data_IF_203847062795
#
_entry.id   IF_203847062795
#
_cell.length_a   1.000
_cell.length_b   1.000
_cell.length_c   1.000
_cell.angle_alpha   90.00
_cell.angle_beta   90.00
_cell.angle_gamma   90.00
#
_symmetry.space_group_name_H-M   'P 1'
#
loop_
_entity.id
_entity.type
_entity.pdbx_description
1 polymer ?
#
# COMPACT_ATOMS: atom_id res chain seq x y z
N UNK A 1 1.18 1.91 0.31
CA UNK A 1 0.19 2.82 1.14
C UNK A 1 -1.02 2.95 0.18
N UNK A 2 -1.53 2.90 -0.55
CA UNK A 2 -3.36 2.71 -0.84
C UNK A 2 -3.96 2.25 0.10
N UNK A 3 -3.77 0.66 -0.24
CA UNK A 3 -4.33 -0.41 0.57
C UNK A 3 -4.48 -0.10 1.99
N UNK A 4 -3.28 0.38 2.71
CA UNK A 4 -2.94 0.82 3.71
C UNK A 4 -4.33 1.38 4.26
N UNK A 5 -4.15 2.94 3.35
CA UNK A 5 -5.28 3.27 3.70
C UNK A 5 -6.79 3.41 3.37
N UNK A 6 -6.57 2.00 3.22
CA UNK A 6 -8.19 1.83 2.37
C UNK A 6 -8.64 1.18 3.31
N UNK A 7 -7.91 0.37 4.07
CA UNK A 7 -8.17 -0.35 5.83
C UNK A 7 -6.98 -1.50 5.80
N UNK A 8 -6.36 -0.75 7.06
CA UNK A 8 -4.93 -1.21 8.12
C UNK A 8 -6.26 -1.83 9.47
N UNK A 9 -4.97 -3.03 10.39
CA UNK A 9 -5.68 -2.90 11.77
C UNK A 9 -4.54 -1.96 12.74
N UNK A 10 -5.52 -1.34 13.32
CA UNK A 10 -5.08 -0.48 14.31
C UNK A 10 -4.08 -0.31 14.77
N UNK A 11 -3.32 1.15 15.10
CA UNK A 11 -1.30 0.85 15.43
C UNK A 11 -1.03 0.05 14.68
N UNK A 12 -1.24 0.24 13.73
CA UNK A 12 0.20 -0.90 12.76
C UNK A 12 0.63 0.67 11.90
N UNK A 13 1.86 -0.07 11.38
CA UNK A 13 2.65 0.96 10.62
C UNK A 13 2.85 0.78 9.17
N UNK A 14 2.60 1.30 8.08
CA UNK A 14 2.97 1.35 6.22
C UNK A 14 4.22 1.29 6.38
N UNK A 15 4.53 0.08 6.39
CA UNK A 15 6.33 -0.47 5.49
C UNK A 15 6.01 -0.76 4.26
N UNK A 16 6.37 0.09 3.36
CA UNK A 16 6.33 -0.63 1.77
C UNK A 16 7.26 -1.97 2.32
N UNK A 17 6.76 -2.82 1.19
CA UNK A 17 8.28 -3.91 0.40
C UNK A 17 9.37 -3.26 0.06
N UNK A 18 8.91 -2.26 -0.87
CA UNK A 18 9.80 -2.14 -1.62
C UNK A 18 11.20 -1.43 -0.92
N UNK A 19 10.58 -0.40 -0.03
CA UNK A 19 11.75 -0.19 1.19
C UNK A 19 12.15 -1.20 1.92
N UNK A 20 11.50 -2.06 2.07
CA UNK A 20 12.00 -2.93 3.61
C UNK A 20 12.99 -3.37 2.83
N UNK A 21 13.24 -3.68 0.78
CA UNK A 21 14.13 -4.90 0.30
C UNK A 21 15.55 -3.90 0.67
N UNK A 22 15.41 -2.75 0.01
CA UNK A 22 16.06 -1.60 0.35
C UNK A 22 16.99 -1.37 1.72
N UNK A 23 16.03 -1.41 2.48
CA UNK A 23 16.29 -0.90 3.94
C UNK A 23 16.66 -1.54 5.38
N UNK A 24 16.77 -3.34 4.52
CA UNK A 24 15.88 -4.23 5.57
C UNK A 24 16.94 -4.10 7.24
N UNK A 25 18.36 -4.01 7.14
CA UNK A 25 19.12 -3.76 7.94
C UNK A 25 18.75 -2.57 9.20
N UNK A 26 18.81 -1.30 8.42
CA UNK A 26 18.48 -0.21 8.74
C UNK A 26 17.17 -0.13 9.71
N UNK A 27 15.83 -0.84 9.04
CA UNK A 27 14.35 -0.98 9.73
C UNK A 27 14.63 -1.92 11.11
N UNK A 28 15.99 -3.38 10.72
CA UNK A 28 16.12 -4.28 12.03
C UNK A 28 16.32 -3.24 13.18
N UNK A 29 18.08 -2.34 12.91
CA UNK A 29 18.10 -1.83 14.08
C UNK A 29 17.35 -0.72 14.82
N UNK A 30 16.23 -0.11 13.84
CA UNK A 30 15.11 0.56 14.85
C UNK A 30 14.60 -0.61 15.56
N UNK A 31 13.92 -1.37 14.59
CA UNK A 31 12.83 -2.11 15.74
C UNK A 31 13.13 -3.25 17.25
N UNK A 32 14.70 -2.99 17.05
CA UNK A 32 15.59 -3.56 18.34
C UNK A 32 15.19 -5.28 17.97
N UNK A 33 16.15 -5.53 18.39
CA UNK A 33 15.73 -7.22 19.25
C UNK A 33 15.13 -7.75 20.61
N UNK A 34 13.83 -8.40 20.28
CA UNK A 34 13.15 -9.00 21.32
C UNK A 34 12.00 -8.40 21.17
N UNK A 35 11.62 -7.56 19.84
CA UNK A 35 9.95 -7.03 20.13
C UNK A 35 9.40 -7.97 19.95
N UNK A 36 8.13 -8.19 19.80
CA UNK A 36 7.00 -9.13 18.97
C UNK A 36 6.03 -8.82 18.23
N UNK A 37 6.86 -8.57 16.76
CA UNK A 37 6.35 -8.00 15.70
C UNK A 37 5.64 -9.26 15.05
N UNK A 38 4.44 -8.86 14.51
CA UNK A 38 3.19 -9.15 13.20
C UNK A 38 3.20 -8.17 12.38
N UNK A 39 3.58 -9.61 11.17
CA UNK A 39 3.94 -8.59 10.14
C UNK A 39 2.16 -9.04 9.12
N UNK A 40 1.84 -8.47 8.65
CA UNK A 40 0.79 -8.05 7.98
C UNK A 40 0.64 -7.96 6.41
N UNK A 41 0.15 -8.43 5.57
CA UNK A 41 -0.32 -7.88 4.12
C UNK A 41 -1.29 -8.43 3.55
N UNK A 42 -2.25 -7.79 2.97
CA UNK A 42 -3.72 -8.49 2.29
C UNK A 42 -3.60 -10.23 2.26
N UNK A 43 -2.96 -11.09 1.85
CA UNK A 43 -2.99 -12.20 1.82
C UNK A 43 -2.05 -13.15 2.13
N UNK A 44 -1.29 -12.50 3.15
CA UNK A 44 0.21 -13.43 3.93
C UNK A 44 1.26 -13.01 2.72
N UNK A 45 1.50 -13.21 1.08
CA UNK A 45 2.19 -13.49 0.53
C UNK A 45 3.14 -12.46 0.63
N UNK A 46 3.49 -10.94 0.74
CA UNK A 46 3.80 -10.24 0.93
C UNK A 46 5.13 -9.90 2.44
N UNK A 47 4.11 -10.48 3.46
CA UNK A 47 4.53 -10.66 4.26
C UNK A 47 5.38 -11.25 5.16
N UNK A 48 5.23 -13.06 4.41
CA UNK A 48 5.89 -13.85 4.19
C UNK A 48 7.42 -13.47 3.72
N UNK A 49 7.70 -12.28 2.51
CA UNK A 49 8.50 -12.10 1.85
C UNK A 49 9.38 -11.11 2.80
N UNK A 50 8.70 -10.39 3.46
CA UNK A 50 9.38 -9.26 3.94
C UNK A 50 9.98 -10.14 5.54
N UNK A 51 9.25 -10.98 5.88
CA UNK A 51 9.94 -11.61 7.07
C UNK A 51 11.09 -12.10 6.76
N UNK A 52 11.06 -12.91 5.76
CA UNK A 52 12.33 -13.47 5.07
C UNK A 52 13.17 -12.53 5.24
N UNK A 53 13.06 -11.40 4.62
CA UNK A 53 14.17 -10.27 4.37
C UNK A 53 14.64 -10.14 5.57
N UNK A 54 13.66 -9.90 6.38
CA UNK A 54 13.99 -9.26 7.92
C UNK A 54 14.71 -10.07 9.00
N UNK A 55 14.55 -11.18 8.67
CA UNK A 55 15.15 -12.11 9.45
C UNK A 55 16.59 -12.39 8.75
N UNK A 56 16.78 -12.28 7.29
CA UNK A 56 18.18 -12.30 7.13
C UNK A 56 18.87 -11.12 7.28
N UNK A 57 18.38 -10.31 7.99
CA UNK A 57 18.95 -9.14 8.24
C UNK A 57 18.97 -9.06 9.59
N UNK A 58 18.87 -10.01 10.24
CA UNK A 58 18.70 -10.15 11.91
C UNK A 58 18.17 -10.41 12.93
N UNK A 59 16.34 -10.13 12.55
CA UNK A 59 15.53 -9.77 12.99
C UNK A 59 15.29 -11.06 13.94
N UNK A 60 15.25 -11.31 15.05
CA UNK A 60 14.91 -12.60 15.95
C UNK A 60 13.49 -11.62 16.64
N UNK A 61 12.06 -12.66 16.44
CA UNK A 61 11.17 -12.99 16.87
C UNK A 61 9.73 -12.27 15.97
N UNK A 62 10.28 -12.05 14.96
CA UNK A 62 9.03 -11.90 13.84
C UNK A 62 7.89 -12.85 13.36
N UNK A 63 6.84 -12.43 13.55
CA UNK A 63 5.38 -13.51 13.16
C UNK A 63 4.69 -12.65 11.71
N UNK A 64 4.22 -14.20 10.90
CA UNK A 64 3.21 -13.59 9.83
C UNK A 64 1.69 -13.77 10.37
N UNK A 65 0.86 -12.52 10.27
CA UNK A 65 -0.46 -13.49 9.81
C UNK A 65 -0.86 -13.82 9.05
N UNK A 66 -1.18 -15.48 9.00
CA UNK A 66 -1.61 -15.76 8.22
C UNK A 66 -2.87 -15.37 7.47
N UNK A 67 -3.01 -15.68 6.12
CA UNK A 67 -3.83 -15.21 5.35
C UNK A 67 -4.01 -13.84 5.29
N UNK A 68 -3.32 -12.89 5.87
CA UNK A 68 -3.54 -11.35 5.76
C UNK A 68 -4.62 -10.91 6.20
N UNK A 69 -4.50 -9.58 6.18
CA UNK A 69 -5.80 -8.96 6.45
C UNK A 69 -7.37 -8.97 6.18
N UNK A 70 -7.19 -9.96 4.95
CA UNK A 70 -8.72 -10.61 4.39
C UNK A 70 -9.05 -11.40 5.21
N UNK A 71 -8.09 -12.66 6.06
CA UNK A 71 -8.75 -13.56 6.74
C UNK A 71 -9.10 -12.96 8.23
N UNK A 72 -8.32 -11.97 8.79
CA UNK A 72 -8.91 -10.97 9.86
C UNK A 72 -9.94 -10.42 10.00
N UNK A 73 -10.50 -9.66 8.61
CA UNK A 73 -11.37 -9.19 8.88
C UNK A 73 -12.99 -10.33 8.71
N UNK A 74 -12.35 -11.13 7.96
CA UNK A 74 -13.48 -11.92 7.44
C UNK A 74 -14.18 -12.80 8.71
N UNK A 75 -12.85 -13.12 9.68
CA UNK A 75 -13.09 -13.29 11.52
C UNK A 75 -13.66 -12.24 11.92
N UNK A 76 -14.24 -11.27 11.89
CA UNK A 76 -15.06 -10.29 11.89
C UNK A 76 -14.01 -9.22 13.39
N UNK A 77 -12.71 -9.54 13.27
CA UNK A 77 -11.38 -8.19 13.98
C UNK A 77 -11.95 -7.22 13.39
N UNK A 78 -12.04 -6.30 14.14
CA UNK A 78 -11.57 -4.23 13.88
C UNK A 78 -10.67 -3.66 12.84
N UNK A 79 -10.64 -3.25 11.70
CA UNK A 79 -9.75 -2.82 10.94
C UNK A 79 -10.36 -1.27 10.81
N UNK A 80 -9.33 -0.44 10.96
CA UNK A 80 -9.38 0.92 10.67
C UNK A 80 -9.37 1.35 9.07
N UNK A 81 -10.84 1.64 8.56
CA UNK A 81 -11.26 2.09 7.57
C UNK A 81 -10.48 3.44 7.30
N UNK A 82 -9.96 4.01 6.58
CA UNK A 82 -9.87 5.53 5.42
C UNK A 82 -10.70 5.66 4.44
N UNK A 83 -10.18 6.76 3.70
CA UNK A 83 -11.46 7.31 2.48
C UNK A 83 -10.88 5.95 1.29
N UNK A 84 -11.88 5.10 0.95
CA UNK A 84 -11.49 4.65 0.19
C UNK A 84 -11.47 5.20 -1.78
N UNK A 85 -10.34 4.98 -2.05
CA UNK A 85 -9.77 5.96 -3.34
C UNK A 85 -10.23 4.72 -4.46
N UNK A 86 -10.94 5.03 -5.55
CA UNK A 86 -11.14 4.42 -6.28
C UNK A 86 -9.85 3.69 -6.77
N UNK A 87 -9.49 2.21 -7.62
CA UNK A 87 -8.66 1.49 -8.02
C UNK A 87 -8.18 2.42 -9.05
N UNK A 88 -6.64 2.47 -9.33
CA UNK A 88 -6.09 3.21 -10.59
C UNK A 88 -6.85 2.88 -12.27
N UNK A 89 -6.78 1.30 -11.90
CA UNK A 89 -7.25 0.46 -12.97
C UNK A 89 -8.54 0.62 -13.21
N UNK A 90 -10.03 1.17 -12.38
CA UNK A 90 -11.13 1.35 -12.08
C UNK A 90 -11.29 2.77 -12.86
N UNK A 91 -10.65 3.52 -12.30
CA UNK A 91 -10.04 4.70 -13.45
C UNK A 91 -9.98 4.89 -14.77
N UNK A 92 -9.11 4.13 -15.03
CA UNK A 92 -8.56 3.84 -16.13
C UNK A 92 -9.55 3.28 -17.17
N UNK A 93 -10.56 2.62 -16.73
CA UNK A 93 -11.29 1.65 -17.56
C UNK A 93 -12.63 2.72 -17.97
N UNK A 94 -12.97 3.51 -16.56
CA UNK A 94 -14.01 4.34 -16.77
C UNK A 94 -13.25 5.81 -17.60
N UNK A 95 -12.43 6.14 -17.68
CA UNK A 95 -12.04 7.52 -18.35
C UNK A 95 -12.12 6.84 -19.93
N UNK A 96 -11.47 5.73 -20.23
CA UNK A 96 -11.17 5.42 -21.31
C UNK A 96 -12.60 4.56 -22.08
N UNK A 97 -13.36 4.12 -21.41
CA UNK A 97 -14.70 3.96 -21.59
C UNK A 97 -15.86 4.86 -22.06
N UNK A 98 -15.81 5.91 -21.07
CA UNK A 98 -16.61 7.41 -21.68
C UNK A 98 -16.10 7.73 -22.74
N UNK A 99 -14.57 7.89 -22.88
CA UNK A 99 -14.36 8.63 -24.13
C UNK A 99 -14.48 7.70 -25.12
N UNK A 100 -14.77 6.19 -25.74
CA UNK A 100 -14.81 5.34 -26.81
C UNK A 100 -16.49 5.99 -26.63
N UNK A 101 -17.25 5.40 -25.48
CA UNK A 101 -18.71 5.60 -25.81
C UNK A 101 -18.91 6.96 -25.95
N UNK A 102 -18.48 8.30 -26.17
CA UNK A 102 -19.18 9.41 -26.04
C UNK A 102 -18.46 9.42 -27.33
N UNK A 103 -17.42 8.88 -27.98
CA UNK A 103 -16.99 9.46 -29.58
C UNK A 103 -17.95 8.19 -30.46
N UNK A 104 -18.37 7.49 -30.07
CA UNK A 104 -18.85 6.64 -30.64
C UNK A 104 -20.66 7.38 -31.16
N UNK A 105 -21.23 7.92 -30.18
CA UNK A 105 -22.19 8.64 -30.10
C UNK A 105 -22.47 9.47 -30.88
N UNK A 106 -21.23 10.39 -30.52
CA UNK A 106 -21.01 11.58 -31.13
C UNK A 106 -20.89 11.66 -32.61
N UNK A 107 -20.26 10.27 -33.08
CA UNK A 107 -19.85 10.20 -34.66
C UNK A 107 -21.00 10.24 -35.54
N UNK A 108 -22.36 10.03 -35.25
CA UNK A 108 -23.80 9.83 -35.54
C UNK A 108 -23.70 11.41 -36.25
N UNK A 109 -23.55 12.82 -35.29
CA UNK A 109 -23.44 13.62 -35.79
C UNK A 109 -21.99 14.35 -36.48
N UNK A 110 -21.54 14.05 -35.95
CA UNK A 110 -19.92 14.21 -36.27
C UNK A 110 -19.26 13.08 -36.79
N UNK A 111 -19.15 12.63 -37.75
CA UNK A 111 -18.55 11.17 -38.32
C UNK A 111 -17.12 11.09 -38.11
N UNK A 112 -16.12 12.52 -38.04
CA UNK A 112 -14.70 12.19 -37.65
C UNK A 112 -14.38 12.29 -36.31
N UNK A 113 -15.48 11.84 -35.30
CA UNK A 113 -15.17 11.50 -34.07
C UNK A 113 -15.07 10.08 -33.49
N UNK A 114 -15.59 8.92 -34.33
CA UNK A 114 -14.99 7.53 -34.68
C UNK A 114 -13.57 7.61 -34.87
N UNK A 115 -12.71 8.02 -34.93
CA UNK A 115 -11.26 8.07 -35.37
C UNK A 115 -10.76 8.39 -33.72
N UNK A 116 -11.41 8.99 -33.06
CA UNK A 116 -10.85 9.22 -31.52
C UNK A 116 -11.39 7.62 -30.87
N UNK A 117 -12.05 7.06 -30.90
CA UNK A 117 -12.31 5.77 -30.39
C UNK A 117 -11.61 4.86 -31.33
N UNK A 118 -11.10 5.15 -32.51
CA UNK A 118 -10.25 4.30 -32.71
C UNK A 118 -8.60 4.58 -32.21
N UNK A 119 -8.42 5.63 -32.05
CA UNK A 119 -7.27 5.83 -31.18
C UNK A 119 -7.39 5.46 -30.36
N UNK A 120 -7.98 5.48 -29.17
CA UNK A 120 -8.20 5.09 -27.57
C UNK A 120 -7.73 3.54 -27.76
N UNK A 121 -9.13 2.91 -28.52
CA UNK A 121 -8.51 1.47 -28.52
C UNK A 121 -6.93 0.55 -29.21
N UNK A 122 -6.62 1.58 -30.22
CA UNK A 122 -5.22 1.16 -30.61
C UNK A 122 -4.02 1.39 -29.56
N UNK A 123 -4.17 2.48 -28.85
CA UNK A 123 -3.58 2.77 -27.38
C UNK A 123 -3.85 1.95 -26.47
N UNK A 124 -4.95 1.14 -26.20
CA UNK A 124 -4.95 0.28 -25.22
C UNK A 124 -4.45 -0.97 -25.84
N UNK A 125 -4.96 -1.96 -26.86
CA UNK A 125 -4.18 -2.34 -27.59
C UNK A 125 -2.77 -2.58 -27.36
N UNK A 126 -2.15 -1.51 -27.66
CA UNK A 126 -1.00 -1.08 -27.43
C UNK A 126 -0.15 -1.44 -26.61
N UNK A 127 -1.16 -0.74 -25.21
CA UNK A 127 -0.88 -0.68 -23.46
C UNK A 127 -0.50 -2.11 -23.42
N UNK A 128 -1.46 -2.88 -23.62
CA UNK A 128 -1.62 -4.26 -23.22
C UNK A 128 -0.49 -5.48 -23.89
N UNK A 129 0.00 -5.25 -25.29
CA UNK A 129 1.16 -5.83 -26.16
C UNK A 129 2.48 -5.41 -25.42
N UNK A 130 2.73 -4.27 -24.57
CA UNK A 130 3.80 -3.85 -24.35
C UNK A 130 3.77 -4.13 -22.97
N UNK A 131 2.65 -4.13 -22.35
CA UNK A 131 2.79 -3.80 -20.57
C UNK A 131 3.26 -2.27 -20.30
N UNK A 132 2.95 -1.33 -20.88
CA UNK A 132 2.96 0.03 -21.03
C UNK A 132 1.51 0.88 -21.13
N UNK A 133 1.10 1.25 -19.86
CA UNK A 133 -0.03 1.88 -20.08
C UNK A 133 0.08 3.48 -19.73
N UNK A 134 0.08 4.18 -20.57
CA UNK A 134 0.50 5.87 -20.36
C UNK A 134 -0.86 6.74 -19.79
N UNK A 135 -1.78 6.12 -20.38
CA UNK A 135 -3.11 6.29 -19.24
C UNK A 135 -3.24 6.42 -18.05
N UNK A 136 -2.85 5.08 -17.60
CA UNK A 136 -1.80 5.03 -16.28
C UNK A 136 -1.28 6.04 -15.25
N UNK A 137 0.10 5.78 -15.84
CA UNK A 137 0.74 6.81 -15.99
C UNK A 137 0.39 8.59 -15.66
N UNK A 138 -0.51 8.94 -16.74
CA UNK A 138 -0.90 10.26 -16.68
C UNK A 138 -2.27 10.16 -15.22
N UNK A 139 -2.92 9.23 -15.25
CA UNK A 139 -3.52 9.56 -14.11
C UNK A 139 -2.71 10.03 -12.50
N UNK A 140 -1.77 8.42 -12.45
CA UNK A 140 -0.88 8.53 -11.34
C UNK A 140 -0.60 9.89 -11.02
N UNK A 141 -0.07 10.94 -11.85
CA UNK A 141 0.79 12.39 -11.76
C UNK A 141 -1.00 13.17 -10.46
N UNK A 142 -1.96 12.75 -11.12
CA UNK A 142 -3.11 13.94 -10.16
C UNK A 142 -2.95 13.54 -8.68
N UNK A 143 -3.04 14.82 -8.61
CA UNK A 143 -3.10 14.77 -6.75
C UNK A 143 -4.43 13.73 -5.72
N UNK A 144 -5.47 13.44 -6.82
CA UNK A 144 -6.19 12.55 -6.24
C UNK A 144 -5.49 10.98 -6.21
N UNK A 145 -4.75 10.38 -7.00
CA UNK A 145 -3.87 9.30 -7.01
C UNK A 145 -2.25 9.35 -6.56
N UNK A 146 -2.20 10.61 -6.22
CA UNK A 146 -0.71 10.78 -5.27
C UNK A 146 -1.31 10.32 -4.10
N UNK A 147 -1.09 8.63 -3.88
CA UNK A 147 -0.74 8.37 -2.65
C UNK A 147 0.32 8.76 -1.52
N UNK A 148 -0.25 8.56 -0.57
CA UNK A 148 1.33 8.86 0.63
C UNK A 148 2.60 8.64 -0.03
N UNK A 149 3.04 9.01 -0.54
CA UNK A 149 4.39 8.65 -1.07
C UNK A 149 5.09 8.52 0.46
N UNK A 150 5.44 6.29 -0.32
CA UNK A 150 5.99 5.71 0.96
C UNK A 150 7.57 6.67 0.77
N UNK A 151 8.03 7.97 1.46
CA UNK A 151 9.33 8.45 1.90
C UNK A 151 9.71 7.48 2.78
N UNK A 152 10.69 6.73 2.49
CA UNK A 152 11.74 5.98 3.12
C UNK A 152 12.00 6.53 4.60
N UNK A 153 12.38 7.68 4.79
CA UNK A 153 12.72 8.53 5.70
C UNK A 153 11.96 8.76 6.53
N UNK A 154 10.38 8.99 6.14
CA UNK A 154 9.31 9.14 6.97
C UNK A 154 8.76 7.61 7.56
N UNK A 155 9.34 6.81 7.02
CA UNK A 155 8.36 5.15 7.17
C UNK A 155 9.80 5.09 8.53
N UNK A 156 11.02 5.57 8.08
CA UNK A 156 12.13 5.27 9.36
C UNK A 156 12.20 6.08 10.65
N UNK A 157 11.23 7.51 10.64
CA UNK A 157 10.99 8.24 11.40
C UNK A 157 10.00 7.59 12.40
N UNK A 158 9.10 7.14 11.73
CA UNK A 158 7.73 6.69 12.51
C UNK A 158 8.14 5.68 13.16
N UNK A 159 8.71 4.66 13.11
CA UNK A 159 9.87 3.37 13.97
C UNK A 159 10.35 3.62 15.21
N UNK A 160 11.23 5.18 14.92
CA UNK A 160 11.90 5.72 16.24
C UNK A 160 11.15 6.29 16.75
N UNK A 161 9.74 6.80 16.54
CA UNK A 161 8.88 7.48 17.41
C UNK A 161 8.54 6.52 18.68
N UNK A 162 7.91 5.33 18.02
CA UNK A 162 7.46 4.78 18.94
C UNK A 162 8.64 3.99 19.71
N UNK A 163 9.64 3.25 19.31
CA UNK A 163 10.68 2.91 19.47
C UNK A 163 11.15 4.10 21.11
N UNK A 164 10.93 5.18 21.03
CA UNK A 164 10.94 6.04 22.28
C UNK A 164 9.59 6.10 23.17
N UNK A 165 8.49 5.75 22.81
CA UNK A 165 7.26 5.91 23.58
C UNK A 165 6.98 5.01 24.68
N UNK A 166 7.52 3.79 23.33
CA UNK A 166 7.44 2.64 24.65
C UNK A 166 8.61 1.99 25.33
N UNK A 167 10.00 2.90 25.13
CA UNK A 167 11.33 3.06 26.22
C UNK A 167 10.35 3.74 27.41
N UNK A 168 9.91 5.28 27.04
CA UNK A 168 9.40 5.94 28.11
C UNK A 168 8.35 5.37 29.24
N UNK A 169 7.43 4.65 28.40
CA UNK A 169 5.88 3.55 29.30
C UNK A 169 6.81 2.69 30.46
N UNK A 170 8.17 1.68 29.70
CA UNK A 170 8.35 0.92 30.83
C UNK A 170 10.14 1.77 31.84
N UNK A 171 10.20 2.92 31.51
CA UNK A 171 10.46 3.74 32.77
C UNK A 171 9.94 4.48 33.66
N UNK A 172 8.44 4.62 33.25
CA UNK A 172 7.97 5.03 34.24
C UNK A 172 6.50 4.49 35.59
N UNK A 173 6.91 3.17 35.61
CA UNK A 173 6.48 1.47 36.43
C UNK A 173 7.28 2.20 37.98
N UNK A 174 6.91 3.38 38.76
CA UNK A 174 7.50 3.32 39.96
C UNK A 174 7.57 2.05 41.07
N UNK A 175 8.06 1.59 41.81
CA UNK A 175 8.17 0.41 42.64
C UNK A 175 7.35 0.54 43.39
N UNK A 176 6.33 -0.39 43.50
CA UNK A 176 5.36 -1.03 44.39
C UNK A 176 6.15 -0.68 45.72
N UNK A 177 5.65 0.54 46.43
CA UNK A 177 6.48 0.11 47.88
C UNK A 177 5.24 -1.30 48.62
N UNK A 178 5.72 -1.98 48.82
CA UNK A 178 5.23 -3.12 49.68
C UNK A 178 4.74 -2.93 51.39
N UNK A 179 4.02 -3.11 52.40
CA UNK A 179 3.72 -3.09 53.71
C UNK A 179 4.69 -3.67 54.31
#
# INVERSE_FOLDING_TARGET
PAEFETAHIADSHNVPLDVLENRARDIVRRLGNGRDIVLVCRSGQRSNKAHALLRDAGLTGGRVLENGIIDWEGQGFAVDRGTQRWELERQVRLVAGSVVLSSVLGSAALPRLKWVAAAIGAGLTFAALTNTCAMATALSKLPYNRGATSDPEAVLSALDAEGSALTSSIGSSAPVQAP
#
